data_IF_572435952840
#
_entry.id   IF_572435952840
#
_cell.length_a   1.000
_cell.length_b   1.000
_cell.length_c   1.000
_cell.angle_alpha   90.00
_cell.angle_beta   90.00
_cell.angle_gamma   90.00
#
_symmetry.space_group_name_H-M   'P 1'
#
loop_
_entity.id
_entity.type
_entity.pdbx_description
1 polymer ?
#
# COMPACT_ATOMS: atom_id res chain seq x y z
N UNK A 1 -29.70 3.26 35.31
CA UNK A 1 -29.76 3.45 33.50
C UNK A 1 -29.03 2.54 32.93
N UNK A 2 -29.30 1.56 31.76
CA UNK A 2 -28.66 0.74 31.11
C UNK A 2 -27.30 1.02 30.41
N UNK A 3 -26.13 1.09 31.01
CA UNK A 3 -24.95 1.03 30.45
C UNK A 3 -24.79 0.75 28.99
N UNK A 4 -24.89 2.18 28.03
CA UNK A 4 -25.14 1.54 26.45
C UNK A 4 -23.57 1.47 25.88
N UNK A 5 -23.13 0.09 25.98
CA UNK A 5 -21.99 -0.62 25.61
C UNK A 5 -22.50 -0.47 23.96
N UNK A 6 -21.44 0.50 23.15
CA UNK A 6 -21.61 0.55 22.04
C UNK A 6 -21.19 -1.01 21.09
N UNK A 7 -22.51 -0.93 20.20
CA UNK A 7 -22.28 -2.51 19.69
C UNK A 7 -20.68 -2.51 18.80
N UNK A 8 -20.19 -3.74 18.99
CA UNK A 8 -18.82 -3.94 18.26
C UNK A 8 -19.14 -3.57 17.05
N UNK A 9 -20.30 -4.27 16.30
CA UNK A 9 -20.97 -4.34 15.41
C UNK A 9 -20.61 -3.06 14.62
N UNK A 10 -21.42 -1.91 14.60
CA UNK A 10 -21.40 -0.56 14.38
C UNK A 10 -19.60 0.30 14.22
N UNK A 11 -19.13 0.01 15.44
CA UNK A 11 -17.64 0.53 15.29
C UNK A 11 -16.85 -0.19 15.04
N UNK A 12 -16.84 -1.59 13.90
CA UNK A 12 -16.99 -2.61 12.95
C UNK A 12 -16.86 -1.79 11.62
N UNK A 13 -18.27 -1.42 11.64
CA UNK A 13 -18.87 -1.17 10.19
C UNK A 13 -18.26 -0.16 10.16
N UNK A 14 -17.87 0.86 11.14
CA UNK A 14 -17.20 2.43 10.47
C UNK A 14 -15.74 1.97 10.57
N UNK A 15 -15.08 1.41 11.38
CA UNK A 15 -13.61 1.30 11.09
C UNK A 15 -13.22 0.64 9.77
N UNK A 16 -14.09 -0.18 9.17
CA UNK A 16 -14.05 -0.86 8.30
C UNK A 16 -14.10 0.39 7.12
N UNK A 17 -15.22 1.01 6.99
CA UNK A 17 -16.18 2.29 6.01
C UNK A 17 -14.42 3.42 5.81
N UNK A 18 -14.18 3.51 7.24
CA UNK A 18 -12.63 4.32 6.94
C UNK A 18 -11.37 3.64 6.41
N UNK A 19 -11.49 3.01 6.26
CA UNK A 19 -10.10 1.97 5.98
C UNK A 19 -9.74 1.72 4.69
N UNK A 20 -11.46 1.91 4.08
CA UNK A 20 -11.90 1.78 2.16
C UNK A 20 -12.14 3.05 2.16
N UNK A 21 -12.26 3.95 2.83
CA UNK A 21 -12.46 5.45 2.11
C UNK A 21 -11.44 6.01 1.47
N UNK A 22 -10.75 6.05 3.23
CA UNK A 22 -9.09 6.90 2.98
C UNK A 22 -8.16 5.90 1.57
N UNK A 23 -7.37 7.17 1.26
CA UNK A 23 -6.52 6.94 0.38
C UNK A 23 -5.59 6.74 1.12
N UNK A 24 -5.37 4.82 1.14
CA UNK A 24 -4.02 4.41 1.83
C UNK A 24 -3.77 3.39 1.06
N UNK A 25 -2.56 2.39 1.63
CA UNK A 25 -1.84 1.52 0.59
C UNK A 25 -2.89 0.28 0.44
N UNK A 26 -3.95 0.02 0.85
CA UNK A 26 -4.63 -1.17 0.41
C UNK A 26 -5.76 -0.68 -1.04
N UNK A 27 -5.50 0.25 -0.73
CA UNK A 27 -5.79 0.97 -2.59
C UNK A 27 -4.90 0.76 -3.37
N UNK A 28 -3.78 0.53 -2.99
CA UNK A 28 -2.61 0.28 -4.05
C UNK A 28 -2.02 -0.79 -4.36
N UNK A 29 -2.71 -1.88 -3.62
CA UNK A 29 -2.34 -3.13 -3.77
C UNK A 29 -3.33 -4.56 -4.04
N UNK A 30 -3.24 -5.09 -4.82
CA UNK A 30 -4.06 -5.91 -5.32
C UNK A 30 -3.83 -7.03 -3.56
N UNK A 31 -5.59 -6.70 -3.24
CA UNK A 31 -6.20 -7.36 -2.45
C UNK A 31 -6.42 -9.31 -2.22
N UNK A 32 -5.81 -10.34 -1.55
CA UNK A 32 -6.22 -11.45 -1.63
C UNK A 32 -6.22 -12.03 0.01
N UNK A 33 -7.97 -12.47 -0.54
CA UNK A 33 -8.47 -13.12 1.16
C UNK A 33 -8.35 -14.55 1.15
N UNK A 34 -7.43 -14.82 0.82
CA UNK A 34 -7.13 -16.59 0.53
C UNK A 34 -6.93 -17.08 1.95
N UNK A 35 -5.76 -16.36 2.37
CA UNK A 35 -5.68 -16.82 3.68
C UNK A 35 -6.57 -16.78 4.51
N UNK A 36 -7.49 -16.14 4.29
CA UNK A 36 -8.85 -16.18 5.68
C UNK A 36 -9.75 -17.90 5.78
N UNK A 37 -9.31 -19.03 5.00
CA UNK A 37 -9.79 -20.03 5.23
C UNK A 37 -8.69 -21.06 5.19
N UNK A 38 -7.56 -20.54 5.38
CA UNK A 38 -6.45 -21.49 5.14
C UNK A 38 -5.55 -21.59 6.43
N UNK A 39 -5.31 -22.91 6.76
CA UNK A 39 -5.01 -22.62 8.11
C UNK A 39 -3.18 -22.20 8.51
N UNK A 40 -2.85 -21.84 9.56
CA UNK A 40 -1.54 -21.51 9.54
C UNK A 40 -1.50 -19.48 9.91
N UNK A 41 -0.29 -19.43 9.82
CA UNK A 41 0.49 -18.17 9.57
C UNK A 41 1.39 -17.76 8.63
N UNK A 42 1.90 -18.30 8.21
CA UNK A 42 2.50 -18.64 7.19
C UNK A 42 2.47 -18.64 5.58
N UNK A 43 2.68 -17.86 4.48
CA UNK A 43 2.42 -17.53 3.14
C UNK A 43 3.79 -18.16 2.49
N UNK A 44 4.07 -18.53 1.57
CA UNK A 44 4.66 -19.32 0.47
C UNK A 44 4.88 -18.44 -0.66
N UNK A 45 5.28 -17.63 -1.16
CA UNK A 45 5.08 -16.94 -2.71
C UNK A 45 6.11 -17.40 -3.53
N UNK A 46 5.73 -17.93 -4.54
CA UNK A 46 6.93 -18.86 -5.22
C UNK A 46 6.95 -17.52 -6.53
N UNK A 47 7.81 -16.73 -7.01
CA UNK A 47 8.35 -16.54 -7.85
C UNK A 47 9.26 -17.33 -8.93
N UNK A 48 8.17 -17.38 -10.26
CA UNK A 48 8.58 -17.92 -11.36
C UNK A 48 9.55 -16.98 -12.23
N UNK A 49 10.54 -18.09 -12.69
CA UNK A 49 11.17 -17.44 -13.91
C UNK A 49 10.70 -17.90 -15.14
N UNK A 50 10.21 -17.77 -16.37
CA UNK A 50 10.50 -19.10 -17.82
C UNK A 50 11.44 -18.43 -17.81
N UNK A 51 12.77 -19.41 -18.77
CA UNK A 51 13.05 -19.11 -20.14
C UNK A 51 12.81 -19.78 -21.21
N UNK A 52 13.00 -19.27 -22.12
CA UNK A 52 12.56 -20.23 -23.61
C UNK A 52 12.15 -18.89 -24.64
N UNK A 53 12.29 -19.75 -25.81
CA UNK A 53 12.55 -18.49 -27.16
C UNK A 53 11.46 -19.92 -27.90
N UNK A 54 10.77 -18.84 -28.48
CA UNK A 54 10.16 -19.84 -29.38
C UNK A 54 10.75 -19.95 -31.23
N UNK A 55 10.71 -20.93 -31.13
CA UNK A 55 11.29 -21.07 -32.66
C UNK A 55 10.41 -21.67 -34.21
N UNK A 56 10.64 -21.17 -35.40
CA UNK A 56 10.19 -21.67 -36.42
C UNK A 56 10.25 -23.12 -36.41
N UNK A 57 9.56 -24.07 -36.84
CA UNK A 57 10.11 -25.70 -36.59
C UNK A 57 9.49 -25.85 -38.23
N UNK A 58 10.47 -26.77 -39.28
CA UNK A 58 10.12 -27.08 -40.73
C UNK A 58 9.46 -28.46 -40.29
N UNK A 59 8.27 -28.48 -41.77
CA UNK A 59 7.66 -29.98 -41.37
C UNK A 59 8.56 -31.35 -41.07
N UNK A 60 8.43 -31.77 -39.84
CA UNK A 60 8.84 -33.32 -39.64
C UNK A 60 10.04 -32.92 -38.69
N UNK A 61 10.42 -31.65 -38.39
CA UNK A 61 11.33 -31.55 -37.54
C UNK A 61 10.67 -30.93 -36.52
N UNK A 62 11.62 -30.92 -34.90
CA UNK A 62 11.23 -30.66 -33.63
C UNK A 62 11.73 -29.22 -32.64
N UNK A 63 11.72 -29.06 -32.00
CA UNK A 63 12.37 -27.94 -31.45
C UNK A 63 13.25 -27.97 -30.59
N UNK A 64 14.87 -27.17 -31.40
CA UNK A 64 16.00 -27.73 -30.77
C UNK A 64 16.45 -27.08 -29.69
N UNK A 65 15.56 -26.07 -28.55
CA UNK A 65 15.24 -25.86 -27.45
C UNK A 65 14.25 -25.73 -26.87
N UNK A 66 14.40 -26.40 -25.59
CA UNK A 66 12.95 -26.03 -24.76
C UNK A 66 12.93 -24.84 -23.52
N UNK A 67 12.18 -24.53 -23.41
CA UNK A 67 11.87 -23.49 -22.17
C UNK A 67 11.84 -24.71 -21.55
N UNK A 68 12.75 -23.53 -20.41
CA UNK A 68 12.54 -24.14 -18.86
C UNK A 68 12.04 -23.12 -17.55
N UNK A 69 11.27 -23.74 -16.37
CA UNK A 69 10.89 -22.99 -15.51
C UNK A 69 11.46 -23.57 -13.82
N UNK A 70 11.92 -21.88 -13.45
CA UNK A 70 12.79 -22.19 -11.97
C UNK A 70 11.78 -21.39 -11.47
N UNK A 71 11.77 -21.82 -10.05
CA UNK A 71 10.76 -20.93 -8.89
C UNK A 71 12.06 -20.85 -7.77
N UNK A 72 11.60 -19.48 -7.21
CA UNK A 72 12.08 -19.42 -5.42
C UNK A 72 10.86 -18.65 -4.86
N UNK A 73 11.20 -19.56 -3.85
CA UNK A 73 9.64 -19.51 -2.91
C UNK A 73 10.31 -18.38 -1.48
N UNK A 74 9.44 -17.24 -1.31
CA UNK A 74 9.38 -16.63 -0.32
C UNK A 74 8.72 -16.67 0.51
N UNK A 75 9.13 -17.03 1.78
CA UNK A 75 8.19 -17.44 3.39
C UNK A 75 7.51 -15.76 3.73
N UNK A 76 6.18 -15.77 4.01
CA UNK A 76 5.81 -14.56 4.71
C UNK A 76 4.78 -14.78 5.65
N UNK A 77 5.49 -14.31 7.16
CA UNK A 77 4.40 -14.95 8.01
C UNK A 77 3.34 -13.33 8.31
N UNK A 78 2.24 -13.90 8.89
CA UNK A 78 1.11 -13.19 9.25
C UNK A 78 1.68 -12.50 10.13
N UNK A 79 1.10 -10.99 10.59
CA UNK A 79 1.15 -10.30 11.34
C UNK A 79 0.15 -9.93 12.34
N UNK A 80 0.21 -9.76 13.17
CA UNK A 80 -0.90 -9.18 14.09
C UNK A 80 -0.92 -7.65 14.77
N UNK A 81 -1.99 -6.55 13.66
CA UNK A 81 -1.62 -5.34 14.12
C UNK A 81 -2.82 -5.18 15.29
N UNK A 82 -3.17 -4.41 16.21
CA UNK A 82 -3.40 -4.09 17.04
C UNK A 82 -3.28 -2.82 17.32
N UNK A 83 -4.54 -2.15 17.54
CA UNK A 83 -4.37 -0.51 17.97
C UNK A 83 -5.68 -0.53 19.34
N UNK A 84 -5.20 -0.15 20.59
CA UNK A 84 -5.86 0.05 21.51
C UNK A 84 -5.98 1.75 21.72
N UNK A 85 -7.24 1.62 22.47
CA UNK A 85 -7.62 2.63 23.77
C UNK A 85 -9.19 2.91 24.49
N UNK A 86 -8.76 3.66 25.54
CA UNK A 86 -9.33 3.20 26.69
C UNK A 86 -10.04 5.12 26.90
N UNK A 87 -11.22 5.06 27.57
CA UNK A 87 -12.01 6.01 27.99
C UNK A 87 -12.95 5.61 29.06
N UNK A 88 -13.11 6.59 30.19
CA UNK A 88 -13.85 6.68 31.03
C UNK A 88 -14.95 6.78 30.75
N UNK A 89 -16.21 6.15 31.62
CA UNK A 89 -17.55 7.02 31.24
C UNK A 89 -18.00 8.33 31.72
N UNK A 90 -16.89 8.73 32.87
CA UNK A 90 -17.04 10.07 32.94
C UNK A 90 -16.90 11.14 31.58
N UNK A 91 -15.76 10.73 30.90
CA UNK A 91 -15.27 11.37 29.38
C UNK A 91 -15.94 10.98 28.27
N UNK A 92 -17.41 10.19 28.65
CA UNK A 92 -18.40 9.83 27.74
C UNK A 92 -19.52 11.05 28.22
N UNK A 93 -19.93 10.93 29.31
CA UNK A 93 -20.49 12.07 30.08
C UNK A 93 -20.33 13.61 29.92
N UNK A 94 -19.08 13.55 29.45
CA UNK A 94 -18.56 14.99 28.68
C UNK A 94 -18.82 15.54 27.55
N UNK A 95 -18.58 14.46 26.59
CA UNK A 95 -18.43 14.50 25.07
C UNK A 95 -18.67 13.18 24.52
N UNK A 96 -19.96 13.11 24.02
CA UNK A 96 -20.43 11.84 23.71
C UNK A 96 -19.75 11.22 22.31
N UNK A 97 -19.07 12.33 21.61
CA UNK A 97 -18.06 12.10 20.51
C UNK A 97 -16.73 11.65 20.58
N UNK A 98 -16.43 11.16 21.71
CA UNK A 98 -15.13 10.71 21.81
C UNK A 98 -15.05 9.36 21.30
N UNK A 99 -16.00 8.39 21.41
CA UNK A 99 -15.14 7.21 20.60
C UNK A 99 -15.45 7.04 19.25
N UNK A 100 -16.15 8.12 18.90
CA UNK A 100 -16.40 7.86 17.32
C UNK A 100 -15.08 9.14 16.68
N UNK A 101 -14.53 9.84 17.68
CA UNK A 101 -12.93 10.38 17.30
C UNK A 101 -12.07 9.35 17.74
N UNK A 102 -11.68 8.48 18.89
CA UNK A 102 -11.06 7.59 19.33
C UNK A 102 -10.86 6.56 18.29
N UNK A 103 -12.14 6.36 17.70
CA UNK A 103 -12.07 4.85 16.27
C UNK A 103 -11.43 5.59 15.09
N UNK A 104 -11.89 7.21 14.99
CA UNK A 104 -11.13 7.63 13.80
C UNK A 104 -9.43 8.04 13.80
N UNK A 105 -8.92 8.10 15.49
CA UNK A 105 -7.73 7.88 15.37
C UNK A 105 -6.78 6.69 15.31
N UNK A 106 -7.69 5.77 15.83
CA UNK A 106 -7.40 4.46 16.20
C UNK A 106 -7.13 4.09 14.27
N UNK A 107 -7.86 4.08 13.63
CA UNK A 107 -7.89 3.56 12.22
C UNK A 107 -7.08 4.31 11.46
N UNK A 108 -7.13 5.35 12.00
CA UNK A 108 -5.55 6.04 10.93
C UNK A 108 -4.19 5.03 11.34
N UNK A 109 -4.20 5.29 12.56
CA UNK A 109 -2.52 4.36 13.08
C UNK A 109 -2.74 3.40 12.68
N UNK A 110 -3.69 2.72 12.30
CA UNK A 110 -3.50 1.47 11.76
C UNK A 110 -3.28 1.53 10.35
N UNK A 111 -3.91 2.29 9.39
CA UNK A 111 -4.05 2.83 8.05
C UNK A 111 -2.36 3.09 7.52
N UNK A 112 -1.62 4.34 8.57
CA UNK A 112 -0.14 4.20 8.40
C UNK A 112 0.86 3.15 8.51
N UNK A 113 0.33 2.29 9.87
CA UNK A 113 1.01 1.20 9.87
C UNK A 113 0.93 0.07 8.17
N UNK A 114 -0.02 -0.01 8.00
CA UNK A 114 -0.25 -0.97 6.71
C UNK A 114 0.65 -0.01 5.59
N UNK A 115 0.32 1.06 5.75
CA UNK A 115 1.08 1.96 4.26
C UNK A 115 3.08 1.81 4.79
N UNK A 116 3.09 1.81 6.34
CA UNK A 116 4.71 1.56 6.47
C UNK A 116 5.05 0.00 6.09
N UNK A 117 4.11 -0.84 6.15
CA UNK A 117 4.50 -2.14 6.04
C UNK A 117 4.68 -2.27 4.29
N UNK A 118 3.80 -1.22 3.94
CA UNK A 118 3.87 -1.52 2.58
C UNK A 118 4.98 -1.11 1.44
N UNK A 119 5.16 -0.03 2.59
CA UNK A 119 6.48 0.74 2.00
C UNK A 119 8.01 0.20 2.19
N UNK A 120 8.13 -0.50 3.07
CA UNK A 120 9.11 -1.73 3.15
C UNK A 120 9.21 -2.74 2.86
N UNK A 121 7.71 -3.41 1.98
CA UNK A 121 8.25 -4.27 0.83
C UNK A 121 8.51 -3.81 -0.49
N UNK A 122 8.07 -2.66 -0.61
CA UNK A 122 8.24 -1.67 -1.71
C UNK A 122 9.64 -1.13 -1.91
N UNK A 123 10.56 -1.03 -0.56
CA UNK A 123 12.22 -0.97 -0.68
C UNK A 123 12.93 -2.03 -1.04
N UNK A 124 12.12 -3.56 -1.01
CA UNK A 124 13.19 -4.99 -1.25
C UNK A 124 13.02 -4.49 -3.20
N UNK A 125 12.98 -4.13 -3.81
CA UNK A 125 12.07 -3.77 -5.49
C UNK A 125 13.85 -3.89 -5.63
N UNK A 126 14.13 -4.63 -6.78
CA UNK A 126 15.25 -4.55 -7.28
C UNK A 126 16.09 -3.82 -8.17
N UNK A 127 15.05 -3.36 -9.15
CA UNK A 127 15.10 -2.25 -10.52
C UNK A 127 15.00 -0.85 -9.60
N UNK A 128 15.83 -0.37 -9.79
CA UNK A 128 16.75 1.19 -9.08
C UNK A 128 16.86 2.34 -10.14
N UNK A 129 16.55 3.41 -10.28
CA UNK A 129 16.97 4.52 -11.20
C UNK A 129 17.63 5.53 -9.86
N UNK A 130 18.97 5.70 -10.12
CA UNK A 130 19.07 7.49 -9.18
C UNK A 130 19.48 8.32 -9.98
N UNK A 131 18.63 9.32 -9.56
CA UNK A 131 18.69 10.54 -10.69
C UNK A 131 19.21 11.29 -9.96
N UNK A 132 19.91 12.64 -10.63
CA UNK A 132 21.09 13.87 -9.77
C UNK A 132 19.29 14.92 -9.21
N UNK A 133 18.82 14.67 -9.48
CA UNK A 133 17.55 15.99 -8.86
C UNK A 133 16.62 15.11 -9.67
N UNK A 134 15.47 14.97 -8.38
CA UNK A 134 13.87 14.75 -8.79
C UNK A 134 13.05 15.81 -9.34
N UNK A 135 12.65 15.51 -10.04
CA UNK A 135 11.56 16.22 -10.82
C UNK A 135 10.63 15.35 -11.97
N UNK A 136 10.36 15.93 -12.86
CA UNK A 136 9.37 15.10 -14.40
C UNK A 136 10.55 14.39 -14.82
N UNK A 137 11.36 14.44 -15.00
CA UNK A 137 12.39 14.09 -15.91
C UNK A 137 13.01 12.82 -15.09
N UNK A 138 12.93 12.59 -14.08
CA UNK A 138 13.51 10.98 -12.91
C UNK A 138 12.22 10.42 -13.28
N UNK A 139 10.83 10.96 -13.31
CA UNK A 139 9.53 10.11 -13.04
C UNK A 139 10.08 9.42 -14.84
N UNK A 140 9.61 10.24 -15.43
CA UNK A 140 9.84 9.62 -17.03
C UNK A 140 10.88 8.61 -17.18
N UNK A 141 12.35 8.56 -16.93
CA UNK A 141 13.15 8.06 -16.77
C UNK A 141 12.62 6.44 -15.69
N UNK A 142 12.39 6.46 -14.85
CA UNK A 142 11.74 5.72 -14.18
C UNK A 142 10.40 4.96 -14.84
N UNK A 143 9.48 5.76 -14.91
CA UNK A 143 8.52 4.51 -16.12
C UNK A 143 9.24 3.63 -17.12
N UNK A 144 10.31 4.31 -18.17
CA UNK A 144 10.61 3.84 -19.04
C UNK A 144 11.27 2.59 -18.54
N UNK A 145 12.12 2.79 -17.21
CA UNK A 145 12.97 1.70 -17.15
C UNK A 145 12.37 0.49 -16.32
N UNK A 146 10.79 0.55 -16.04
CA UNK A 146 9.53 -0.48 -15.91
C UNK A 146 9.71 -1.15 -16.68
N UNK A 147 9.15 -0.51 -18.15
CA UNK A 147 9.62 -1.36 -19.63
C UNK A 147 8.43 -2.44 -19.98
N UNK A 148 7.23 -2.00 -19.70
CA UNK A 148 5.48 -1.86 -19.72
C UNK A 148 5.11 -1.54 -21.07
N UNK A 149 4.46 -2.52 -21.95
CA UNK A 149 3.65 -2.20 -22.50
C UNK A 149 2.04 -1.40 -22.95
N UNK A 150 1.72 -1.83 -21.72
CA UNK A 150 0.73 -1.10 -21.04
C UNK A 150 1.17 -0.49 -19.87
N UNK A 151 1.03 0.69 -19.98
CA UNK A 151 1.76 1.84 -18.75
C UNK A 151 0.35 2.22 -18.01
N UNK A 152 -0.71 1.72 -18.41
CA UNK A 152 -2.62 2.46 -17.79
C UNK A 152 -2.81 2.18 -15.93
N UNK A 153 -1.71 0.90 -16.16
CA UNK A 153 -1.94 0.21 -14.33
C UNK A 153 -0.84 1.41 -13.84
N UNK A 154 -0.14 1.41 -14.19
CA UNK A 154 0.91 2.38 -13.22
C UNK A 154 0.53 3.50 -12.73
N UNK A 155 1.62 3.55 -11.16
CA UNK A 155 0.89 4.97 -10.42
C UNK A 155 2.36 4.94 -10.13
N UNK A 156 3.19 6.64 -9.63
CA UNK A 156 3.57 6.88 -8.68
C UNK A 156 3.83 7.10 -7.55
N UNK A 157 4.40 7.21 -6.72
CA UNK A 157 4.60 6.80 -5.10
C UNK A 157 6.03 7.90 -4.87
N UNK A 158 5.30 9.28 -4.05
CA UNK A 158 6.28 10.46 -3.80
C UNK A 158 6.80 10.97 -2.51
N UNK A 159 7.73 11.07 -1.75
CA UNK A 159 7.32 11.54 -0.74
C UNK A 159 6.86 13.14 -0.53
N UNK A 160 5.95 13.50 0.68
CA UNK A 160 5.47 14.53 0.67
C UNK A 160 6.11 15.94 0.40
N UNK A 161 7.09 15.89 1.03
CA UNK A 161 8.36 17.02 0.43
C UNK A 161 9.06 17.07 -0.84
N UNK A 162 8.62 16.21 -1.86
CA UNK A 162 8.80 16.14 -3.55
C UNK A 162 8.05 17.02 -4.73
N UNK A 163 7.21 16.93 -3.58
CA UNK A 163 5.63 17.30 -4.53
C UNK A 163 6.12 18.88 -4.83
N UNK A 164 7.08 19.56 -3.78
CA UNK A 164 7.35 21.08 -4.36
C UNK A 164 8.66 21.04 -5.83
N UNK A 165 8.90 20.08 -5.68
CA UNK A 165 10.63 20.08 -6.93
C UNK A 165 9.95 19.35 -7.96
N UNK A 166 8.39 18.62 -8.37
CA UNK A 166 7.72 18.65 -9.03
C UNK A 166 7.16 19.98 -9.53
N UNK A 167 6.44 20.50 -8.78
CA UNK A 167 5.66 21.81 -9.82
C UNK A 167 6.95 22.45 -9.66
N UNK A 168 7.63 23.00 -9.31
CA UNK A 168 8.92 23.68 -9.90
C UNK A 168 9.32 23.10 -11.20
N UNK A 169 9.73 22.75 -11.81
CA UNK A 169 9.76 21.99 -12.94
C UNK A 169 9.28 22.36 -14.06
N UNK A 170 10.14 23.00 -14.95
CA UNK A 170 9.66 23.62 -16.05
C UNK A 170 9.15 23.20 -17.08
N UNK A 171 9.40 21.70 -17.21
CA UNK A 171 8.88 20.75 -18.29
C UNK A 171 7.28 20.51 -17.60
N UNK A 172 7.19 20.30 -16.49
CA UNK A 172 5.78 20.03 -15.93
C UNK A 172 4.95 21.19 -15.82
N UNK A 173 5.40 22.15 -15.62
CA UNK A 173 4.81 23.32 -15.79
C UNK A 173 4.24 23.65 -17.46
N UNK A 174 5.14 23.56 -17.94
CA UNK A 174 5.10 24.05 -19.90
C UNK A 174 3.49 22.68 -20.27
N UNK A 175 3.80 21.28 -19.55
CA UNK A 175 2.79 20.41 -20.09
C UNK A 175 1.67 20.24 -19.53
N UNK A 176 1.41 21.31 -18.18
CA UNK A 176 -0.05 22.12 -17.40
C UNK A 176 -0.33 23.21 -17.52
N UNK A 177 -0.11 24.14 -18.48
CA UNK A 177 -0.55 25.49 -18.46
C UNK A 177 -1.63 25.57 -17.99
N UNK A 178 -2.24 26.05 -17.08
CA UNK A 178 -3.78 26.42 -16.25
C UNK A 178 -4.28 25.53 -15.54
N UNK A 179 -3.70 24.31 -15.26
CA UNK A 179 -4.16 23.01 -13.89
C UNK A 179 -3.46 23.55 -13.19
N UNK A 180 -2.01 23.37 -13.12
CA UNK A 180 -1.49 23.37 -11.35
C UNK A 180 -1.25 24.73 -11.09
N UNK A 181 -1.08 25.75 -11.77
CA UNK A 181 -1.41 27.11 -11.09
C UNK A 181 -2.78 27.51 -10.10
N UNK A 182 -3.96 27.22 -10.64
CA UNK A 182 -4.92 26.86 -9.96
C UNK A 182 -5.33 26.08 -9.01
N UNK A 183 -4.81 24.29 -8.97
CA UNK A 183 -5.56 23.85 -8.13
C UNK A 183 -3.87 23.31 -7.09
N UNK A 184 -3.36 23.29 -7.36
CA UNK A 184 -1.70 23.20 -6.46
C UNK A 184 -1.89 21.52 -6.07
N UNK A 185 -3.03 20.65 -7.35
CA UNK A 185 -2.30 19.52 -6.96
C UNK A 185 -1.34 18.66 -7.86
N UNK A 186 -0.94 17.83 -7.68
CA UNK A 186 0.54 17.05 -8.44
C UNK A 186 -0.56 16.22 -9.00
N UNK A 187 -1.31 15.83 -10.05
CA UNK A 187 -2.22 15.09 -10.68
C UNK A 187 -1.49 13.78 -11.05
N UNK A 188 -1.06 14.22 -12.13
CA UNK A 188 -0.46 12.84 -13.29
C UNK A 188 0.49 13.62 -13.80
N UNK A 189 1.71 12.44 -14.07
CA UNK A 189 2.97 13.04 -14.64
C UNK A 189 3.23 11.75 -15.84
N UNK A 190 3.30 12.15 -16.84
CA UNK A 190 2.92 11.43 -18.27
C UNK A 190 1.40 10.62 -18.36
N UNK A 191 0.48 11.49 -18.09
CA UNK A 191 -1.06 10.70 -18.02
C UNK A 191 -1.27 9.29 -16.35
N UNK A 192 0.25 9.63 -15.73
CA UNK A 192 0.25 8.09 -14.53
C UNK A 192 0.26 9.16 -13.01
N UNK A 193 -0.79 8.61 -12.69
CA UNK A 193 -1.39 9.27 -11.10
C UNK A 193 -0.28 9.54 -10.24
N UNK A 194 -0.02 10.28 -9.70
CA UNK A 194 1.23 10.71 -8.60
C UNK A 194 0.82 11.14 -7.36
N UNK A 195 0.97 9.93 -6.55
CA UNK A 195 0.80 9.80 -5.01
C UNK A 195 1.97 10.10 -4.30
N UNK A 196 1.06 11.35 -3.03
CA UNK A 196 2.60 11.45 -1.78
C UNK A 196 1.49 10.81 -0.81
N UNK A 197 2.79 10.62 -0.63
CA UNK A 197 2.87 9.99 1.09
C UNK A 197 3.98 10.68 2.09
N UNK A 198 3.92 10.75 3.56
CA UNK A 198 4.29 11.18 4.40
C UNK A 198 5.29 10.11 5.10
N UNK A 199 4.79 8.58 4.50
CA UNK A 199 5.65 7.66 5.04
C UNK A 199 6.81 7.15 4.21
N UNK A 200 7.19 7.80 3.03
CA UNK A 200 8.74 8.13 2.39
C UNK A 200 9.08 9.45 2.45
N UNK A 201 10.82 9.11 2.64
CA UNK A 201 11.26 10.26 2.83
C UNK A 201 12.01 10.75 1.42
N UNK A 202 13.31 9.65 1.52
CA UNK A 202 14.19 9.67 0.42
C UNK A 202 13.95 8.93 -0.97
N UNK A 203 13.06 8.41 -1.23
CA UNK A 203 12.65 7.40 -2.15
C UNK A 203 11.31 7.31 -2.84
N UNK A 204 11.29 7.23 -3.94
CA UNK A 204 10.06 7.06 -5.12
C UNK A 204 10.04 6.08 -5.71
N UNK A 205 8.93 5.44 -5.93
CA UNK A 205 8.55 4.30 -6.55
C UNK A 205 7.11 4.62 -7.77
N UNK A 206 7.76 3.45 -8.92
CA UNK A 206 7.23 3.80 -10.06
C UNK A 206 6.83 2.02 -9.86
N UNK A 207 5.75 2.16 -9.60
CA UNK A 207 4.95 0.70 -9.54
C UNK A 207 3.70 0.39 -10.11
N UNK A 208 2.65 -1.07 -10.45
CA UNK A 208 1.87 -1.14 -10.77
C UNK A 208 1.25 -1.89 -9.18
N UNK A 209 -0.23 -1.91 -9.13
CA UNK A 209 -1.13 -2.62 -8.55
C UNK A 209 -0.83 -3.92 -7.99
N UNK A 210 0.00 -4.78 -8.87
CA UNK A 210 0.76 -6.30 -9.22
C UNK A 210 1.73 -6.47 -8.21
N UNK A 211 2.53 -5.28 -8.29
CA UNK A 211 4.04 -5.53 -7.96
C UNK A 211 3.87 -5.67 -5.98
N UNK A 212 2.89 -4.99 -5.28
CA UNK A 212 2.48 -5.77 -3.95
C UNK A 212 1.80 -5.78 -3.67
N UNK A 213 0.99 -7.36 -3.27
CA UNK A 213 0.34 -7.69 -2.71
C UNK A 213 0.00 -7.74 -1.66
N UNK A 214 -1.75 -7.31 -0.82
CA UNK A 214 -1.73 -7.76 0.29
C UNK A 214 -2.64 -8.68 0.45
N UNK A 215 -1.93 -9.94 1.83
CA UNK A 215 -2.95 -10.88 2.02
C UNK A 215 -3.47 -10.81 3.61
N UNK A 216 -4.84 -10.84 3.31
CA UNK A 216 -5.81 -10.62 4.37
C UNK A 216 -5.91 -11.93 5.04
N UNK A 217 -5.39 -12.34 6.34
CA UNK A 217 -5.84 -13.24 7.10
C UNK A 217 -7.39 -13.19 7.93
N UNK A 218 -6.94 -12.10 8.28
CA UNK A 218 -8.17 -11.41 9.07
C UNK A 218 -8.50 -9.97 8.85
N UNK A 219 -9.84 -9.96 8.97
CA UNK A 219 -10.15 -7.96 8.51
C UNK A 219 -10.52 -7.43 10.19
N UNK A 220 -10.47 -6.26 9.58
CA UNK A 220 -10.41 -5.33 11.03
C UNK A 220 -11.25 -6.18 11.91
N UNK A 221 -11.56 -6.39 13.12
CA UNK A 221 -11.93 -6.70 14.30
C UNK A 221 -11.59 -5.64 15.38
N UNK A 222 -12.82 -5.88 16.08
CA UNK A 222 -13.26 -5.12 17.42
C UNK A 222 -13.65 -5.65 18.61
N UNK A 223 -12.84 -6.02 19.60
CA UNK A 223 -13.27 -6.27 21.25
C UNK A 223 -13.35 -5.06 22.08
N UNK A 224 -14.25 -5.03 22.87
CA UNK A 224 -14.28 -3.99 23.76
C UNK A 224 -14.37 -5.09 25.46
N UNK A 225 -13.81 -4.89 26.15
CA UNK A 225 -13.61 -5.09 27.56
C UNK A 225 -13.86 -3.92 28.46
N UNK A 226 -14.56 -3.95 29.71
CA UNK A 226 -14.93 -2.92 30.84
C UNK A 226 -14.69 -3.42 32.24
N UNK A 227 -13.77 -2.67 32.96
CA UNK A 227 -13.46 -2.58 34.26
C UNK A 227 -14.57 -2.05 35.17
N UNK A 228 -15.12 -2.82 35.68
CA UNK A 228 -16.29 -2.39 36.66
C UNK A 228 -15.69 -1.54 37.29
N UNK A 229 -14.55 -1.32 38.19
CA UNK A 229 -13.69 -0.52 38.88
C UNK A 229 -13.81 0.60 38.94
N UNK A 230 -12.38 0.56 38.16
CA UNK A 230 -12.10 1.97 37.49
C UNK A 230 -13.51 2.86 36.45
N UNK A 231 -13.75 1.93 36.11
CA UNK A 231 -15.39 2.05 35.34
C UNK A 231 -14.63 2.88 33.49
N UNK A 232 -13.47 2.30 33.03
CA UNK A 232 -12.51 1.97 32.33
C UNK A 232 -13.12 1.53 31.37
N UNK A 233 -13.25 1.65 29.46
CA UNK A 233 -13.78 0.55 28.79
C UNK A 233 -12.70 0.94 28.14
N UNK A 234 -12.04 -0.40 27.30
CA UNK A 234 -10.92 -0.53 26.63
C UNK A 234 -11.51 -1.06 25.03
N UNK A 235 -11.02 -0.10 24.38
CA UNK A 235 -11.26 -0.79 22.82
C UNK A 235 -10.34 -1.18 22.19
N UNK A 236 -9.80 -2.24 21.75
CA UNK A 236 -8.97 -3.06 20.67
C UNK A 236 -9.31 -3.06 19.14
N UNK A 237 -8.75 -2.71 18.39
CA UNK A 237 -9.07 -2.77 16.96
C UNK A 237 -7.51 -3.92 16.69
N UNK A 238 -8.42 -5.12 16.15
CA UNK A 238 -7.16 -5.57 15.64
C UNK A 238 -7.55 -6.19 14.10
N UNK A 239 -6.65 -6.56 13.19
CA UNK A 239 -6.23 -6.66 11.89
C UNK A 239 -5.04 -8.04 11.91
N UNK A 240 -5.40 -8.88 10.68
CA UNK A 240 -4.24 -9.66 10.01
C UNK A 240 -3.71 -9.81 9.24
N UNK A 241 -3.09 -9.47 8.47
CA UNK A 241 -2.26 -9.27 7.05
C UNK A 241 -1.08 -9.55 7.05
N UNK A 242 -0.72 -9.47 5.81
CA UNK A 242 0.58 -9.76 5.31
C UNK A 242 0.46 -8.40 4.24
N UNK A 243 1.90 -7.44 3.82
CA UNK A 243 2.86 -7.16 2.56
C UNK A 243 3.81 -8.11 2.07
N UNK A 244 3.13 -8.23 0.77
CA UNK A 244 4.91 -9.08 0.14
C UNK A 244 4.92 -8.56 -1.19
N UNK A 245 5.64 -8.48 -1.41
CA UNK A 245 7.00 -8.10 -2.96
C UNK A 245 6.60 -9.55 -4.11
N UNK A 246 5.37 -9.36 -4.51
CA UNK A 246 5.01 -10.41 -5.43
C UNK A 246 5.95 -10.19 -7.14
N UNK A 247 6.05 -9.24 -7.38
CA UNK A 247 6.31 -9.47 -8.92
C UNK A 247 7.49 -8.03 -8.93
N UNK A 248 8.81 -8.20 -8.36
CA UNK A 248 9.88 -7.13 -8.80
C UNK A 248 10.29 -6.57 -9.53
N UNK A 249 9.91 -6.90 -11.22
CA UNK A 249 10.08 -6.59 -12.26
C UNK A 249 8.89 -5.37 -12.23
N UNK A 250 7.88 -5.09 -11.54
CA UNK A 250 6.62 -4.55 -12.05
C UNK A 250 6.66 -3.56 -11.05
N UNK A 251 8.04 -3.02 -10.36
CA UNK A 251 8.17 -1.78 -9.68
C UNK A 251 9.88 -1.23 -9.90
N UNK A 252 10.11 -0.11 -9.70
CA UNK A 252 11.37 0.74 -9.96
C UNK A 252 11.37 1.80 -8.70
N UNK A 253 12.35 1.60 -7.99
CA UNK A 253 12.95 2.54 -7.06
C UNK A 253 13.32 3.61 -7.80
N UNK A 254 13.04 4.38 -7.46
CA UNK A 254 13.52 6.27 -7.23
C UNK A 254 14.11 6.69 -6.32
N UNK A 255 15.71 6.82 -6.18
CA UNK A 255 16.72 7.63 -5.13
C UNK A 255 17.50 8.87 -6.38
N UNK A 256 17.01 9.67 -4.85
CA UNK A 256 18.20 11.33 -5.17
C UNK A 256 20.26 10.46 -5.31
N UNK A 257 20.10 11.22 -6.02
CA UNK A 257 21.91 10.96 -6.04
C UNK A 257 22.86 12.14 -4.34
N UNK A 258 23.22 11.36 -4.13
CA UNK A 258 23.61 12.06 -2.72
C UNK A 258 24.96 13.30 -2.92
#
# INVERSE_FOLDING_TARGET
MANTVFNNKIIEAKAKDLLTTQVNARSLMTVDNSLTQEAGMTKTINVYTYSGTAEEVAAGEGNSSRGSISYVGKDYTVKMVQQAFDYQDEDFLKDNTIVDNMVKGATQVMTNKMTEDFVTEAKKATVSHEAATFGYDAIVDAISKVNLENEADLFVIIPNEWKADIRKDEDYKAARMGEVVYSGQVGTVCGIPVIATKALTDEAFVLTKEAVKLFIKKDVEVEQERDADTRTNSVYLRACYICALENADKIVKVTKAA
#
